data_IF_289557730310
#
_entry.id   IF_289557730310
#
_cell.length_a   1.000
_cell.length_b   1.000
_cell.length_c   1.000
_cell.angle_alpha   90.00
_cell.angle_beta   90.00
_cell.angle_gamma   90.00
#
_symmetry.space_group_name_H-M   'P 1'
#
loop_
_entity.id
_entity.type
_entity.pdbx_description
1 polymer ?
#
# COMPACT_ATOMS: atom_id res chain seq x y z
N UNK A 1 1.84 -21.55 0.87
CA UNK A 1 1.80 -19.79 1.10
C UNK A 1 0.54 -19.04 0.46
N UNK A 2 -0.11 -18.38 0.86
CA UNK A 2 -1.61 -17.95 -0.05
C UNK A 2 -0.58 -16.91 -1.08
N UNK A 3 -1.01 -16.65 -2.31
CA UNK A 3 -0.23 -15.77 -3.66
C UNK A 3 -0.44 -14.37 -3.35
N UNK A 4 0.76 -13.66 -2.95
CA UNK A 4 1.15 -12.20 -2.20
C UNK A 4 0.42 -11.65 -3.65
N UNK A 5 -0.95 -11.16 -3.22
CA UNK A 5 -1.40 -9.61 -4.45
C UNK A 5 -0.51 -8.99 -4.79
N UNK A 6 -0.67 -8.09 -5.97
CA UNK A 6 0.23 -7.05 -6.43
C UNK A 6 -0.89 -5.92 -6.92
N UNK A 7 -0.45 -4.81 -6.25
CA UNK A 7 -1.83 -3.73 -6.84
C UNK A 7 -0.39 -2.54 -7.91
N UNK A 8 -1.23 -1.68 -8.44
CA UNK A 8 -0.14 -0.90 -9.39
C UNK A 8 -0.62 0.85 -9.36
N UNK A 9 0.04 1.39 -8.71
CA UNK A 9 -0.79 2.50 -9.38
C UNK A 9 0.15 3.45 -10.06
N UNK A 10 -0.33 4.05 -11.02
CA UNK A 10 -0.49 4.46 -12.19
C UNK A 10 -0.49 5.99 -12.10
N UNK A 11 -0.31 6.76 -13.66
CA UNK A 11 -1.01 8.08 -13.68
C UNK A 11 -1.91 8.83 -12.77
N UNK A 12 -2.82 8.22 -12.43
CA UNK A 12 -3.86 9.39 -11.59
C UNK A 12 -3.23 8.96 -10.06
N UNK A 13 -2.22 8.44 -9.50
CA UNK A 13 -1.47 8.41 -8.65
C UNK A 13 -2.36 7.79 -7.69
N UNK A 14 -2.29 8.06 -6.30
CA UNK A 14 -3.08 7.07 -5.01
C UNK A 14 -4.13 8.13 -5.16
N UNK A 15 -5.68 7.32 -4.76
CA UNK A 15 -6.99 7.80 -5.15
C UNK A 15 -7.73 6.81 -4.26
N UNK A 16 -8.48 7.43 -3.52
CA UNK A 16 -9.97 7.28 -2.48
C UNK A 16 -10.08 5.63 -2.68
N UNK A 17 -10.57 5.80 -3.86
CA UNK A 17 -10.91 4.59 -4.35
C UNK A 17 -10.05 3.21 -4.71
N UNK A 18 -8.85 3.42 -4.85
CA UNK A 18 -7.63 2.92 -4.55
C UNK A 18 -7.02 2.17 -3.28
N UNK A 19 -7.37 2.85 -2.76
CA UNK A 19 -7.50 2.77 -0.81
C UNK A 19 -8.72 1.81 -0.27
N UNK A 20 -9.40 2.01 -0.86
CA UNK A 20 -10.71 1.13 -0.43
C UNK A 20 -10.61 -0.26 -1.12
N UNK A 21 -10.09 -0.06 -2.27
CA UNK A 21 -9.80 -1.11 -2.64
C UNK A 21 -8.97 -2.14 -2.14
N UNK A 22 -7.76 -1.77 -1.82
CA UNK A 22 -6.81 -2.58 -0.98
C UNK A 22 -7.36 -2.85 0.29
N UNK A 23 -7.87 -2.05 0.66
CA UNK A 23 -8.41 -2.17 2.63
C UNK A 23 -9.47 -3.37 2.28
N UNK A 24 -10.06 -3.19 1.05
CA UNK A 24 -11.48 -4.43 0.83
C UNK A 24 -10.52 -6.03 0.76
N UNK A 25 -9.74 -5.82 0.05
CA UNK A 25 -8.78 -6.97 -0.18
C UNK A 25 -8.17 -7.54 0.85
N UNK A 26 -7.40 -6.62 1.87
CA UNK A 26 -7.42 -6.80 3.08
C UNK A 26 -8.48 -7.66 3.92
N UNK A 27 -9.55 -7.30 4.06
CA UNK A 27 -10.82 -8.01 4.90
C UNK A 27 -11.11 -8.62 3.80
N UNK A 28 -11.54 -9.24 2.49
CA UNK A 28 -12.09 -10.14 2.04
C UNK A 28 -10.82 -11.27 1.76
N UNK A 29 -9.92 -11.44 1.90
CA UNK A 29 -9.32 -12.62 1.34
C UNK A 29 -8.21 -12.86 2.74
N UNK A 30 -8.12 -11.74 4.29
CA UNK A 30 -7.58 -12.28 5.14
C UNK A 30 -5.96 -12.51 5.00
N UNK A 31 -5.26 -11.49 4.44
CA UNK A 31 -3.92 -11.75 3.90
C UNK A 31 -3.31 -10.74 4.82
N UNK A 32 -2.24 -11.04 5.41
CA UNK A 32 -1.43 -9.84 5.94
C UNK A 32 -0.52 -8.99 5.04
N UNK A 33 -0.28 -9.19 3.78
CA UNK A 33 0.39 -8.49 3.21
C UNK A 33 0.17 -8.59 1.86
N UNK A 34 0.26 -7.68 1.14
CA UNK A 34 0.01 -6.94 -0.34
C UNK A 34 1.85 -5.80 -0.78
N UNK A 35 1.64 -6.31 -2.07
CA UNK A 35 2.90 -5.15 -2.54
C UNK A 35 2.11 -4.37 -3.29
N UNK A 36 2.21 -3.23 -3.82
CA UNK A 36 1.91 -2.03 -4.38
C UNK A 36 3.49 -1.54 -5.53
N UNK A 37 3.08 -1.54 -6.36
CA UNK A 37 4.18 -0.73 -7.76
C UNK A 37 3.77 0.30 -8.24
N UNK A 38 5.01 1.58 -7.71
CA UNK A 38 4.14 2.45 -8.08
C UNK A 38 5.22 2.71 -9.21
N UNK A 39 4.18 2.88 -10.22
CA UNK A 39 4.90 2.98 -11.95
C UNK A 39 5.76 4.49 -12.00
N UNK A 40 6.80 4.69 -12.87
CA UNK A 40 7.61 5.71 -13.59
C UNK A 40 6.45 6.81 -14.18
N UNK A 41 5.75 6.64 -13.99
CA UNK A 41 4.32 7.64 -14.64
C UNK A 41 3.90 7.95 -13.38
N UNK A 42 3.82 7.82 -12.48
CA UNK A 42 3.17 8.30 -11.01
C UNK A 42 4.42 9.06 -10.39
N UNK A 43 5.49 8.83 -10.08
CA UNK A 43 6.65 9.62 -9.65
C UNK A 43 7.73 8.91 -10.46
N UNK A 44 8.78 9.93 -10.36
CA UNK A 44 10.48 9.44 -10.43
C UNK A 44 11.39 9.57 -9.37
N UNK A 45 10.93 9.84 -7.84
CA UNK A 45 11.62 10.50 -7.02
C UNK A 45 11.26 9.53 -5.99
N UNK A 46 11.92 9.11 -5.25
CA UNK A 46 11.60 8.14 -3.85
C UNK A 46 11.27 8.95 -2.91
N UNK A 47 11.38 10.11 -2.76
CA UNK A 47 10.47 10.83 -2.01
C UNK A 47 9.20 10.68 -2.23
N UNK A 48 8.73 11.32 -3.27
CA UNK A 48 7.33 10.91 -3.38
C UNK A 48 6.79 9.64 -3.19
N UNK A 49 7.36 8.61 -3.53
CA UNK A 49 7.03 7.17 -3.67
C UNK A 49 7.14 7.14 -2.05
N UNK A 50 7.62 7.48 -1.00
CA UNK A 50 7.67 7.50 0.02
C UNK A 50 5.75 8.44 0.74
N UNK A 51 5.90 9.69 0.34
CA UNK A 51 4.61 9.96 0.27
C UNK A 51 3.37 9.27 0.65
N UNK A 52 3.52 8.46 -0.94
CA UNK A 52 1.96 7.93 -0.93
C UNK A 52 2.11 6.61 -0.84
N UNK A 53 3.37 6.45 0.27
CA UNK A 53 3.12 5.00 1.15
C UNK A 53 2.63 5.36 2.44
N UNK A 54 2.64 6.76 2.60
CA UNK A 54 2.78 7.24 3.90
C UNK A 54 1.21 7.40 4.07
N UNK A 55 0.61 7.81 2.55
CA UNK A 55 -0.90 8.39 2.49
C UNK A 55 -1.67 6.46 2.70
N UNK A 56 -0.75 6.00 1.96
CA UNK A 56 -1.90 4.64 1.89
C UNK A 56 -1.72 3.84 2.84
N UNK A 57 -0.97 4.28 4.07
CA UNK A 57 -1.27 3.56 5.12
C UNK A 57 -1.90 3.95 5.97
N UNK A 58 -2.21 5.44 5.99
CA UNK A 58 -2.84 6.24 6.96
C UNK A 58 -4.36 6.43 6.05
N UNK A 59 -4.33 6.13 5.25
CA UNK A 59 -5.78 5.54 4.96
C UNK A 59 -6.43 4.23 4.70
N UNK A 60 -5.44 3.34 5.31
CA UNK A 60 -5.17 2.32 5.52
C UNK A 60 -5.94 1.95 7.27
N UNK A 61 -5.35 2.58 7.91
CA UNK A 61 -5.88 2.73 9.48
C UNK A 61 -4.70 2.56 9.90
N UNK A 62 -4.91 2.62 11.50
CA UNK A 62 -3.41 1.93 12.62
C UNK A 62 -2.70 0.71 12.63
N UNK A 63 -3.51 0.07 11.59
CA UNK A 63 -2.49 -1.51 11.63
C UNK A 63 -2.30 -1.58 10.94
N UNK A 64 -1.66 -1.07 9.80
CA UNK A 64 -1.20 -0.98 8.72
C UNK A 64 0.52 -0.53 8.59
N UNK A 65 1.05 -0.81 8.15
CA UNK A 65 2.54 -0.04 8.20
C UNK A 65 3.15 -0.44 6.64
N UNK A 66 4.38 -0.23 6.00
CA UNK A 66 5.13 -0.48 4.65
C UNK A 66 6.34 -0.23 4.18
N UNK A 67 6.59 -1.03 3.66
CA UNK A 67 8.17 -0.99 3.85
C UNK A 67 8.52 -0.55 2.05
N UNK A 68 9.30 0.43 1.93
CA UNK A 68 9.56 0.33 0.09
C UNK A 68 10.91 0.08 -0.21
N UNK A 69 10.51 -0.76 -1.17
CA UNK A 69 11.95 -1.69 -2.01
C UNK A 69 11.81 -1.20 -2.89
N UNK A 70 12.52 -0.10 -3.92
CA UNK A 70 12.40 0.29 -4.71
C UNK A 70 11.42 1.38 -5.18
N UNK A 71 10.44 0.85 -6.02
CA UNK A 71 9.21 1.32 -5.92
C UNK A 71 8.19 0.54 -5.78
N UNK A 72 8.46 -0.66 -4.59
CA UNK A 72 7.26 -1.15 -4.71
C UNK A 72 7.12 -0.89 -2.96
N UNK A 73 5.89 -0.49 -2.49
CA UNK A 73 5.47 -0.71 -1.26
C UNK A 73 4.86 -1.78 -0.70
N UNK A 74 5.79 -2.90 -0.16
CA UNK A 74 5.21 -4.32 1.15
C UNK A 74 4.28 -3.57 1.97
N UNK A 75 2.86 -3.37 1.82
CA UNK A 75 2.40 -3.38 2.86
C UNK A 75 1.50 -4.59 3.67
N UNK A 76 1.76 -4.27 4.88
CA UNK A 76 1.83 -5.35 5.98
C UNK A 76 0.54 -4.94 6.71
N UNK A 77 -0.53 -6.05 6.93
CA UNK A 77 -1.41 -5.76 8.77
C UNK A 77 -0.84 -6.51 9.43
N UNK A 78 -1.03 -6.00 10.71
CA UNK A 78 -0.93 -6.22 11.68
C UNK A 78 -2.12 -6.40 12.74
N UNK A 79 -1.96 -7.92 13.31
CA UNK A 79 -3.03 -7.88 14.53
C UNK A 79 -3.26 -6.82 15.48
N UNK A 80 -2.22 -5.90 15.56
CA UNK A 80 -2.37 -4.72 16.97
C UNK A 80 -2.15 -3.74 16.05
N UNK A 81 -2.58 -2.50 17.03
CA UNK A 81 -2.38 -1.13 16.29
C UNK A 81 -0.92 -0.69 16.79
N UNK A 82 -0.05 -0.14 15.41
CA UNK A 82 1.11 0.02 15.28
C UNK A 82 1.87 1.45 14.88
N UNK A 83 0.38 2.08 14.46
CA UNK A 83 0.69 3.58 14.71
C UNK A 83 -0.37 4.62 15.40
N UNK A 84 0.11 4.92 16.17
CA UNK A 84 -0.53 5.97 17.48
C UNK A 84 -1.04 7.43 16.84
#
# INVERSE_FOLDING_TARGET
MKPIKKFQIGKNGLTKSFIEQVKNYFDKSGSELVKVEILKSCCRDKKKAREIGDELAAGLGKNFTYKLVGYVLAVRRWRRAVRG
#
